data_IF_397233272980
#
_entry.id   IF_397233272980
#
_cell.length_a   1.000
_cell.length_b   1.000
_cell.length_c   1.000
_cell.angle_alpha   90.00
_cell.angle_beta   90.00
_cell.angle_gamma   90.00
#
_symmetry.space_group_name_H-M   'P 1'
#
loop_
_entity.id
_entity.type
_entity.pdbx_description
1 polymer ?
#
# COMPACT_ATOMS: atom_id res chain seq x y z
N UNK A 1 18.76 1.73 15.37
CA UNK A 1 17.79 1.06 14.81
C UNK A 1 18.01 -0.62 14.77
N UNK A 2 17.37 -1.12 15.91
CA UNK A 2 17.44 -2.44 16.35
C UNK A 2 17.42 -3.85 14.98
N UNK A 3 16.97 -3.51 14.20
CA UNK A 3 16.68 -4.63 13.16
C UNK A 3 18.41 -5.40 12.88
N UNK A 4 17.82 -7.04 12.79
CA UNK A 4 18.76 -8.10 12.26
C UNK A 4 19.63 -7.73 11.10
N UNK A 5 18.73 -7.53 9.83
CA UNK A 5 19.03 -7.46 8.20
C UNK A 5 18.70 -6.22 7.81
N UNK A 6 19.32 -5.97 6.78
CA UNK A 6 19.49 -4.34 6.23
C UNK A 6 19.03 -5.05 4.57
N UNK A 7 18.77 -3.51 3.90
CA UNK A 7 18.65 -3.81 2.56
C UNK A 7 19.01 -2.34 2.09
N UNK A 8 20.34 -1.85 1.19
CA UNK A 8 20.01 -0.65 0.86
C UNK A 8 19.40 -0.34 0.04
N UNK A 9 18.72 0.95 -0.34
CA UNK A 9 17.73 1.31 -1.27
C UNK A 9 18.27 2.75 -1.71
N UNK A 10 18.45 3.43 -3.25
CA UNK A 10 18.74 4.80 -3.64
C UNK A 10 17.66 5.45 -3.24
N UNK A 11 16.52 5.47 -3.22
CA UNK A 11 15.09 6.25 -2.82
C UNK A 11 14.54 5.55 -2.14
N UNK A 12 13.64 6.50 -1.58
CA UNK A 12 12.70 6.08 0.05
C UNK A 12 11.53 5.13 -1.76
N UNK A 13 11.41 5.29 -2.48
CA UNK A 13 10.32 4.77 -3.32
C UNK A 13 11.03 3.41 -3.42
N UNK A 14 12.09 3.20 -4.02
CA UNK A 14 12.86 1.75 -4.17
C UNK A 14 12.60 1.08 -2.75
N UNK A 15 13.02 1.50 -1.55
CA UNK A 15 12.62 1.02 0.12
C UNK A 15 11.33 0.81 -0.15
N UNK A 16 10.28 1.02 -0.56
CA UNK A 16 8.65 1.00 -0.74
C UNK A 16 8.37 -0.28 -1.68
N UNK A 17 9.18 0.34 -2.44
CA UNK A 17 9.09 -1.18 -4.06
C UNK A 17 9.41 -2.62 -3.15
N UNK A 18 10.39 -2.21 -2.62
CA UNK A 18 11.16 -3.71 -1.94
C UNK A 18 10.61 -4.74 -0.86
N UNK A 19 9.74 -3.76 -0.28
CA UNK A 19 9.14 -3.84 1.52
C UNK A 19 8.05 -4.58 1.10
N UNK A 20 7.14 -3.84 -0.38
CA UNK A 20 6.09 -4.62 -0.19
C UNK A 20 6.46 -5.92 -1.09
N UNK A 21 7.55 -5.83 -2.01
CA UNK A 21 7.80 -7.50 -2.56
C UNK A 21 8.51 -8.10 -1.55
N UNK A 22 9.10 -8.18 -0.58
CA UNK A 22 9.20 -9.24 0.78
C UNK A 22 7.85 -9.58 0.97
N UNK A 23 7.26 -8.33 1.68
CA UNK A 23 5.83 -9.15 1.90
C UNK A 23 5.17 -9.77 1.35
N UNK A 24 4.86 -9.90 -0.13
CA UNK A 24 4.00 -10.67 -1.05
C UNK A 24 4.91 -11.78 -1.11
N UNK A 25 6.02 -11.97 -1.32
CA UNK A 25 7.39 -12.75 -1.18
C UNK A 25 7.01 -13.94 -0.09
N UNK A 26 6.89 -13.27 1.37
CA UNK A 26 6.60 -13.98 2.35
C UNK A 26 5.47 -14.58 2.37
N UNK A 27 4.06 -13.47 2.40
CA UNK A 27 3.03 -14.06 2.58
C UNK A 27 1.76 -14.92 1.47
N UNK A 28 2.43 -14.91 0.20
CA UNK A 28 1.77 -15.44 -0.73
C UNK A 28 0.67 -14.54 -1.30
N UNK A 29 0.51 -13.50 -0.87
CA UNK A 29 -1.11 -12.61 -0.82
C UNK A 29 -0.32 -11.69 -1.60
N UNK A 30 -1.44 -11.24 -3.15
CA UNK A 30 -1.74 -10.04 -3.36
C UNK A 30 -1.73 -8.64 -3.04
N UNK A 31 -2.53 -8.66 -2.39
CA UNK A 31 -3.15 -7.35 -2.02
C UNK A 31 -2.52 -6.63 -0.93
N UNK A 32 -2.01 -5.15 -1.38
CA UNK A 32 -1.36 -4.49 -0.19
C UNK A 32 -2.43 -3.33 0.51
N UNK A 33 -2.99 -3.01 1.74
CA UNK A 33 -3.26 -1.99 2.46
C UNK A 33 -2.86 -0.46 2.78
N UNK A 34 -3.35 0.52 2.05
CA UNK A 34 -2.89 1.77 2.30
C UNK A 34 -3.85 2.75 3.13
N UNK A 35 -3.37 4.16 3.42
CA UNK A 35 -4.50 4.56 3.71
C UNK A 35 -4.90 5.97 3.10
N UNK A 36 -6.08 6.37 2.85
CA UNK A 36 -6.22 7.37 2.33
C UNK A 36 -5.57 8.47 2.91
N UNK A 37 -5.23 9.47 1.32
CA UNK A 37 -4.19 10.57 1.89
C UNK A 37 -2.37 10.29 1.67
N UNK A 38 -2.18 9.21 2.43
CA UNK A 38 -0.87 8.75 2.49
C UNK A 38 0.18 8.74 1.54
N UNK A 39 1.47 9.55 1.43
CA UNK A 39 2.51 9.11 0.36
C UNK A 39 3.54 8.09 0.64
N UNK A 40 3.85 7.42 -0.28
CA UNK A 40 4.67 6.23 -0.43
C UNK A 40 5.93 6.34 -1.72
N UNK A 41 6.14 7.27 -2.41
CA UNK A 41 6.63 7.75 -3.34
C UNK A 41 6.01 7.43 -4.40
N UNK A 42 6.36 6.96 -5.83
CA UNK A 42 6.35 6.89 -7.26
C UNK A 42 5.95 4.93 -6.63
N UNK A 43 5.77 4.62 -5.95
CA UNK A 43 5.32 2.90 -6.12
C UNK A 43 3.50 3.15 -6.51
N UNK A 44 3.68 2.49 -7.86
CA UNK A 44 2.17 2.66 -8.36
C UNK A 44 0.96 2.09 -7.46
N UNK A 45 1.41 0.98 -6.86
CA UNK A 45 0.79 0.13 -5.93
C UNK A 45 -0.43 1.33 -4.73
N UNK A 46 0.29 1.91 -4.56
CA UNK A 46 0.20 2.89 -3.70
C UNK A 46 -0.69 4.13 -4.14
N UNK A 47 -0.44 4.42 -5.55
CA UNK A 47 -0.81 5.35 -6.06
C UNK A 47 -2.96 5.49 -6.57
N UNK A 48 -3.64 4.96 -5.01
CA UNK A 48 -5.07 4.32 -4.80
C UNK A 48 -5.12 5.61 -4.18
N UNK A 49 -6.51 6.03 -3.99
CA UNK A 49 -7.21 7.20 -3.26
C UNK A 49 -8.91 6.66 -3.24
N UNK A 50 -9.64 7.43 -2.28
CA UNK A 50 -10.88 7.33 -1.79
C UNK A 50 -11.50 8.46 -2.23
N UNK A 51 -12.49 8.63 -2.91
CA UNK A 51 -13.39 10.06 -3.42
C UNK A 51 -14.62 9.65 -3.12
N UNK A 52 -15.54 10.40 -2.16
CA UNK A 52 -16.69 9.55 -1.52
C UNK A 52 -16.71 8.52 -1.04
N UNK A 53 -16.13 7.73 -0.25
CA UNK A 53 -16.12 6.51 -0.07
C UNK A 53 -15.95 5.66 -1.43
N UNK A 54 -15.07 5.87 -2.27
CA UNK A 54 -15.42 4.93 -3.48
C UNK A 54 -13.34 4.69 -3.80
N UNK A 55 -13.10 3.67 -4.16
CA UNK A 55 -11.70 3.06 -3.81
C UNK A 55 -11.37 3.40 -5.61
N UNK A 56 -10.36 4.62 -6.23
CA UNK A 56 -9.70 5.14 -7.24
C UNK A 56 -8.54 5.02 -7.96
N UNK A 57 -7.67 4.95 -8.95
CA UNK A 57 -6.36 5.50 -9.07
C UNK A 57 -6.27 6.97 -9.06
N UNK A 58 -5.16 7.32 -8.49
CA UNK A 58 -5.14 8.65 -8.30
C UNK A 58 -4.39 9.46 -9.50
N UNK A 59 -4.93 10.57 -9.69
CA UNK A 59 -4.48 11.34 -11.46
C UNK A 59 -3.18 11.38 -11.85
N UNK A 60 -2.36 11.31 -10.68
CA UNK A 60 -0.58 10.63 -10.62
C UNK A 60 -0.14 10.15 -11.96
N UNK A 61 -1.05 9.08 -11.60
CA UNK A 61 -1.06 7.88 -12.67
C UNK A 61 -1.43 8.09 -14.47
N UNK A 62 -0.98 9.46 -14.33
CA UNK A 62 -1.24 9.48 -16.02
C UNK A 62 -1.11 8.49 -16.78
N UNK A 63 -1.48 7.95 -18.05
CA UNK A 63 -0.90 6.66 -18.85
C UNK A 63 -0.59 5.13 -18.26
N UNK A 64 -1.47 5.23 -16.96
CA UNK A 64 -0.97 3.74 -16.15
C UNK A 64 -2.26 3.52 -16.83
N UNK A 65 -1.93 1.43 -17.78
CA UNK A 65 -3.15 0.82 -18.05
C UNK A 65 -3.84 -0.62 -17.34
N UNK A 66 -3.33 -0.28 -15.91
CA UNK A 66 -4.08 -1.25 -14.79
C UNK A 66 -4.61 -0.22 -14.14
N UNK A 67 -5.69 -1.13 -13.18
CA UNK A 67 -6.43 -0.92 -12.19
C UNK A 67 -5.93 -1.43 -10.85
N UNK A 68 -5.24 -0.36 -10.59
CA UNK A 68 -4.02 -0.69 -8.90
C UNK A 68 -5.93 -1.10 -7.76
N UNK A 69 -6.80 -0.51 -8.15
CA UNK A 69 -7.57 -1.02 -7.56
C UNK A 69 -7.98 -2.79 -7.06
N UNK A 70 -7.46 -2.83 -8.53
CA UNK A 70 -7.31 -4.54 -7.79
C UNK A 70 -6.61 -5.04 -7.02
N UNK A 71 -5.34 -4.75 -6.62
CA UNK A 71 -4.29 -4.89 -5.67
C UNK A 71 -3.82 -4.26 -4.91
N UNK A 72 -4.36 -2.89 -4.59
CA UNK A 72 -4.87 -2.30 -3.53
C UNK A 72 -5.73 -2.27 -2.42
N UNK A 73 -5.90 -2.05 -1.32
CA UNK A 73 -7.21 -1.68 -0.16
C UNK A 73 -7.17 -0.46 0.31
N UNK A 74 -7.82 0.85 0.03
CA UNK A 74 -7.97 2.11 0.66
C UNK A 74 -8.93 2.18 1.81
N UNK A 75 -8.36 2.69 2.74
CA UNK A 75 -9.37 3.15 3.75
C UNK A 75 -8.69 4.12 4.74
N UNK A 76 -9.68 5.19 5.28
CA UNK A 76 -9.41 6.30 5.86
C UNK A 76 -8.40 6.13 7.11
N UNK A 77 -7.29 7.18 7.13
CA UNK A 77 -6.65 6.69 8.73
C UNK A 77 -6.85 6.90 10.04
N UNK A 78 -6.57 6.21 10.63
CA UNK A 78 -7.36 5.94 11.92
C UNK A 78 -8.38 5.55 12.06
N UNK A 79 -9.14 4.96 11.27
CA UNK A 79 -10.48 4.35 11.25
C UNK A 79 -10.03 2.73 11.40
N UNK A 80 -10.12 2.12 13.02
CA UNK A 80 -9.73 0.43 13.44
C UNK A 80 -11.36 0.14 12.55
N UNK A 81 -12.26 0.36 12.64
CA UNK A 81 -13.14 -0.49 12.37
C UNK A 81 -13.06 -0.96 10.71
N UNK A 82 -12.90 -0.03 9.85
CA UNK A 82 -12.67 -0.19 8.53
C UNK A 82 -11.11 -1.07 8.59
N UNK A 83 -10.09 -0.79 8.94
CA UNK A 83 -9.07 -1.27 9.07
C UNK A 83 -9.26 -2.83 9.17
N UNK A 84 -9.95 -3.44 10.43
CA UNK A 84 -10.39 -4.68 10.92
C UNK A 84 -11.37 -5.07 9.51
N UNK A 85 -12.07 -4.33 8.86
CA UNK A 85 -12.69 -5.30 8.11
C UNK A 85 -12.36 -5.09 6.57
N UNK A 86 -11.09 -4.10 6.66
CA UNK A 86 -10.11 -4.36 5.55
C UNK A 86 -9.65 -5.56 5.39
N UNK A 87 -9.10 -5.79 6.52
CA UNK A 87 -7.93 -7.10 6.87
C UNK A 87 -8.71 -8.64 6.94
N UNK A 88 -10.07 -8.53 7.24
CA UNK A 88 -11.09 -10.27 7.14
C UNK A 88 -11.24 -11.01 6.24
N UNK A 89 -10.99 -10.81 5.20
CA UNK A 89 -10.31 -11.76 3.76
C UNK A 89 -9.31 -12.19 3.65
N UNK A 90 -8.41 -12.02 4.87
CA UNK A 90 -6.93 -12.41 4.77
C UNK A 90 -5.35 -12.47 3.33
N UNK A 91 -6.22 -11.48 2.01
CA UNK A 91 -5.36 -11.12 1.17
C UNK A 91 -4.76 -10.14 0.99
N UNK A 92 -4.59 -9.38 2.38
CA UNK A 92 -3.70 -8.24 2.35
C UNK A 92 -2.11 -8.93 2.47
N UNK A 93 -1.12 -8.83 1.89
CA UNK A 93 0.01 -8.87 1.78
C UNK A 93 0.72 -7.96 3.20
N UNK A 94 0.73 -6.84 3.42
CA UNK A 94 0.96 -5.66 4.45
C UNK A 94 0.52 -4.65 4.53
N UNK A 95 0.09 -4.09 5.36
CA UNK A 95 -0.46 -2.64 5.75
C UNK A 95 0.75 -1.66 5.94
N UNK A 96 1.24 -0.70 4.76
CA UNK A 96 2.04 0.31 4.57
C UNK A 96 1.55 1.59 5.45
N UNK A 97 1.80 2.01 6.21
CA UNK A 97 1.30 3.36 6.86
C UNK A 97 2.64 4.40 7.18
N UNK A 98 2.28 5.88 7.30
CA UNK A 98 3.06 6.56 7.79
C UNK A 98 2.75 6.70 9.42
N UNK A 99 3.58 6.73 10.50
CA UNK A 99 3.65 6.84 11.88
C UNK A 99 2.45 7.84 12.11
N UNK A 100 2.92 9.13 11.59
CA UNK A 100 2.59 10.09 11.97
C UNK A 100 1.91 11.17 10.82
#
# INVERSE_FOLDING_TARGET
>A
FGLPFWQFATTATDANRFALRVARAITGREKILVFNGCYHGSVDETMVRLIDGIQVNRPGLAGEFRDLTRTAKVIEFNDVSALEAALNDRDVACVIAEPV
#
